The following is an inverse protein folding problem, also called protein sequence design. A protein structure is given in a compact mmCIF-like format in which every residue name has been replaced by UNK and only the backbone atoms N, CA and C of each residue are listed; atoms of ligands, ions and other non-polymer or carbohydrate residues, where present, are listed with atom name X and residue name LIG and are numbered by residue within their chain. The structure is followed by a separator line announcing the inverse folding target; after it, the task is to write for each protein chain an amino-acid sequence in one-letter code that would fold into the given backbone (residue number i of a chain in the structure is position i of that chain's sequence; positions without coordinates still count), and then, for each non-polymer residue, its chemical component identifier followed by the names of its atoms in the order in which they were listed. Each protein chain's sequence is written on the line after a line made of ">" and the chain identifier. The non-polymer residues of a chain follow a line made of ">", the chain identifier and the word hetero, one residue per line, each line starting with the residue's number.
data_IF_287272146863
#
_entry.id   IF_287272146863
#
_cell.length_a   1.000
_cell.length_b   1.000
_cell.length_c   1.000
_cell.angle_alpha   90.00
_cell.angle_beta   90.00
_cell.angle_gamma   90.00
#
_symmetry.space_group_name_H-M   'P 1'
#
loop_
_entity.id
_entity.type
_entity.pdbx_description
1 polymer ?
#
# COMPACT_ATOMS: atom_id res chain seq x y z
N UNK A 1 -0.23 0.81 30.61
CA UNK A 1 -1.34 2.08 30.67
C UNK A 1 -2.45 1.50 30.79
N UNK A 2 -3.69 2.00 31.39
CA UNK A 2 -5.27 1.35 31.79
C UNK A 2 -5.76 2.25 30.44
N UNK A 3 -6.88 1.47 29.79
CA UNK A 3 -7.66 2.29 29.05
C UNK A 3 -9.05 1.55 28.60
N UNK A 4 -10.21 2.09 29.35
CA UNK A 4 -11.54 0.94 28.90
C UNK A 4 -11.28 -0.35 29.99
N UNK A 5 -10.58 -0.25 30.76
CA UNK A 5 -10.66 -1.52 31.48
C UNK A 5 -9.44 -2.70 30.95
N UNK A 6 -8.90 -2.59 30.25
CA UNK A 6 -7.88 -3.51 29.45
C UNK A 6 -6.18 -2.26 29.79
N UNK A 7 -5.44 -3.56 30.30
CA UNK A 7 -4.15 -3.28 30.13
C UNK A 7 -3.19 -3.34 29.03
N UNK A 8 -2.30 -1.86 28.64
CA UNK A 8 -2.06 -1.68 27.12
C UNK A 8 -0.80 -2.09 27.16
N UNK A 9 0.09 -2.75 27.05
CA UNK A 9 1.40 -3.33 27.70
C UNK A 9 1.76 -4.37 26.24
N UNK A 10 2.90 -4.65 26.48
CA UNK A 10 4.12 -4.96 24.80
C UNK A 10 3.39 -7.13 25.43
N UNK A 11 3.13 -7.26 24.63
CA UNK A 11 2.41 -8.55 24.42
C UNK A 11 1.00 -9.10 24.96
N UNK A 12 0.16 -7.46 25.16
CA UNK A 12 -1.19 -7.40 25.87
C UNK A 12 -1.99 -8.61 25.05
N UNK A 13 -2.95 -9.31 25.74
CA UNK A 13 -4.63 -10.14 24.96
C UNK A 13 -5.50 -9.12 25.15
N UNK A 14 -5.51 -8.74 24.23
CA UNK A 14 -6.76 -7.46 23.67
C UNK A 14 -7.46 -8.00 21.94
N UNK A 15 -7.76 -9.35 22.58
CA UNK A 15 -8.88 -9.73 21.34
C UNK A 15 -10.07 -9.34 21.37
N UNK A 16 -10.58 -9.08 21.17
CA UNK A 16 -11.90 -8.83 20.71
C UNK A 16 -12.24 -7.41 21.34
N UNK A 17 -10.68 -6.81 22.08
CA UNK A 17 -11.16 -5.55 23.10
C UNK A 17 -12.22 -4.18 22.24
N UNK A 18 -12.80 -3.65 22.74
CA UNK A 18 -13.27 -2.29 22.34
C UNK A 18 -12.42 -0.93 22.74
N UNK A 19 -11.79 -0.54 22.03
CA UNK A 19 -10.98 0.52 21.94
C UNK A 19 -11.13 1.35 20.89
N UNK A 20 -12.60 1.78 20.35
CA UNK A 20 -13.20 2.57 19.72
C UNK A 20 -12.78 4.00 20.34
N UNK A 21 -12.80 5.12 19.48
CA UNK A 21 -12.26 6.31 20.10
C UNK A 21 -11.40 6.34 21.31
N UNK A 22 -10.45 5.58 21.48
CA UNK A 22 -9.32 5.49 22.48
C UNK A 22 -8.35 6.53 21.95
N UNK A 23 -7.39 7.09 23.09
CA UNK A 23 -6.16 8.13 22.90
C UNK A 23 -5.36 6.67 23.44
N UNK A 24 -4.29 6.30 21.80
CA UNK A 24 -3.83 5.23 22.28
C UNK A 24 -2.37 5.90 21.46
N UNK A 25 -1.99 6.87 22.20
CA UNK A 25 -0.92 7.57 21.03
C UNK A 25 0.28 7.33 21.85
N UNK A 26 1.65 6.90 21.08
CA UNK A 26 2.95 6.21 21.77
C UNK A 26 2.58 5.29 22.59
N UNK A 27 1.77 4.80 22.71
CA UNK A 27 1.62 3.40 23.34
C UNK A 27 2.54 2.03 22.84
N UNK A 28 3.04 1.38 23.30
CA UNK A 28 4.02 -0.08 22.90
C UNK A 28 3.07 -0.98 22.89
N UNK A 29 2.28 -1.79 22.27
CA UNK A 29 1.46 -3.08 22.20
C UNK A 29 2.52 -3.90 20.83
N UNK A 30 3.95 -3.72 20.75
CA UNK A 30 4.41 -4.90 20.26
C UNK A 30 3.87 -6.01 20.70
N UNK A 31 4.13 -7.19 19.50
CA UNK A 31 3.84 -8.33 19.98
C UNK A 31 2.31 -8.89 20.24
N UNK A 32 1.66 -8.01 20.68
CA UNK A 32 0.41 -7.53 21.34
C UNK A 32 -1.11 -8.71 20.42
N UNK A 33 -1.82 -9.27 21.09
CA UNK A 33 -3.04 -9.87 20.71
C UNK A 33 -3.71 -9.08 19.79
N UNK A 34 -4.35 -8.13 19.26
CA UNK A 34 -5.69 -7.54 18.44
C UNK A 34 -6.31 -7.99 17.82
N UNK A 35 -6.65 -9.46 17.51
CA UNK A 35 -7.14 -10.21 17.05
C UNK A 35 -8.47 -9.60 16.91
N UNK A 36 -9.45 -9.08 15.84
CA UNK A 36 -11.11 -9.12 15.92
C UNK A 36 -10.86 -7.59 16.80
N UNK A 37 -10.01 -6.99 17.48
CA UNK A 37 -10.61 -5.84 18.26
C UNK A 37 -11.13 -4.59 17.37
N UNK A 38 -12.01 -3.90 18.00
CA UNK A 38 -12.30 -2.87 17.25
C UNK A 38 -11.35 -1.30 18.22
N UNK A 39 -11.15 -0.76 16.97
CA UNK A 39 -9.94 0.53 17.05
C UNK A 39 -10.37 1.45 16.18
N UNK A 40 -11.61 1.70 16.19
CA UNK A 40 -12.45 2.47 14.93
C UNK A 40 -12.20 3.77 15.50
N UNK A 41 -11.90 5.11 14.60
CA UNK A 41 -11.81 6.46 15.22
C UNK A 41 -10.62 6.23 16.43
N UNK A 42 -10.07 5.10 16.93
CA UNK A 42 -8.52 5.41 17.90
C UNK A 42 -7.39 6.28 17.29
N UNK A 43 -6.84 6.91 18.07
CA UNK A 43 -5.97 7.23 18.01
C UNK A 43 -4.63 6.66 18.32
N UNK A 44 -3.46 6.13 17.11
CA UNK A 44 -2.21 5.18 17.49
C UNK A 44 -1.17 6.13 16.79
N UNK A 45 -1.33 7.32 17.00
CA UNK A 45 -0.19 8.06 16.58
C UNK A 45 1.09 7.83 17.14
N UNK A 46 2.30 7.43 16.70
CA UNK A 46 3.32 7.31 17.04
C UNK A 46 3.22 5.92 17.84
N UNK A 47 2.26 5.24 18.08
CA UNK A 47 2.58 3.83 18.45
C UNK A 47 3.35 2.74 17.88
N UNK A 48 3.50 1.74 18.85
CA UNK A 48 4.51 0.58 18.62
C UNK A 48 3.48 -0.84 18.43
N UNK A 49 3.69 -1.14 17.15
CA UNK A 49 3.01 -2.03 16.70
C UNK A 49 3.26 -3.71 16.48
N UNK A 50 4.62 -3.62 16.69
CA UNK A 50 5.73 -4.56 15.77
C UNK A 50 5.32 -5.55 16.21
N UNK A 51 5.01 -6.18 14.99
CA UNK A 51 4.77 -8.21 15.26
C UNK A 51 3.06 -8.48 15.57
N UNK A 52 2.53 -7.28 16.17
CA UNK A 52 1.18 -7.16 16.75
C UNK A 52 0.59 -7.77 15.73
N UNK A 53 -0.19 -8.78 16.38
CA UNK A 53 -1.36 -9.62 15.91
C UNK A 53 -2.85 -8.73 15.24
N UNK A 54 -3.57 -8.37 14.63
CA UNK A 54 -4.00 -7.44 14.16
C UNK A 54 -5.48 -7.91 13.33
N UNK A 55 -5.33 -9.23 13.22
CA UNK A 55 -6.14 -10.20 12.12
C UNK A 55 -7.49 -10.01 12.23
N UNK A 56 -8.16 -9.36 11.23
CA UNK A 56 -9.56 -9.18 11.58
C UNK A 56 -10.17 -7.99 12.13
N UNK A 57 -9.16 -6.97 13.12
CA UNK A 57 -9.49 -6.06 13.58
C UNK A 57 -10.63 -4.96 12.84
N UNK A 58 -11.26 -4.10 13.55
CA UNK A 58 -11.78 -3.10 12.81
C UNK A 58 -11.37 -1.82 12.91
N UNK A 59 -10.57 -1.59 12.06
CA UNK A 59 -9.32 -0.15 12.12
C UNK A 59 -10.33 1.08 11.45
N UNK A 60 -11.52 1.13 11.37
CA UNK A 60 -11.98 2.30 10.58
C UNK A 60 -11.67 3.48 10.69
N UNK A 61 -11.25 4.53 10.15
CA UNK A 61 -11.00 5.94 10.20
C UNK A 61 -9.62 6.19 11.65
N UNK A 62 -9.13 4.94 11.64
CA UNK A 62 -8.13 5.08 13.03
C UNK A 62 -6.70 5.49 12.50
N UNK A 63 -6.55 6.57 13.49
CA UNK A 63 -5.02 7.03 12.93
C UNK A 63 -3.99 6.47 13.42
N UNK A 64 -3.32 5.79 12.54
CA UNK A 64 -1.43 5.33 12.99
C UNK A 64 -0.37 5.97 12.06
N UNK A 65 -0.72 7.67 11.91
CA UNK A 65 0.09 8.58 11.56
C UNK A 65 1.91 8.15 12.23
N UNK A 66 2.41 8.31 11.59
CA UNK A 66 4.13 7.85 12.09
C UNK A 66 4.23 6.19 13.24
N UNK A 67 2.90 5.66 13.05
CA UNK A 67 3.24 4.44 13.66
C UNK A 67 4.11 3.31 13.77
N UNK A 68 4.71 2.63 14.13
CA UNK A 68 5.42 1.12 13.53
C UNK A 68 4.71 0.03 13.59
N UNK A 69 4.39 -0.22 12.58
CA UNK A 69 3.55 -1.80 12.55
C UNK A 69 4.42 -2.55 11.51
N UNK A 70 5.66 -3.01 11.41
CA UNK A 70 6.85 -3.31 11.13
C UNK A 70 6.43 -5.01 11.54
N UNK A 71 6.25 -6.30 10.39
CA UNK A 71 6.13 -7.08 11.09
C UNK A 71 4.51 -7.57 11.28
N UNK A 72 3.74 -6.51 11.72
CA UNK A 72 2.41 -6.46 12.18
C UNK A 72 1.39 -7.22 11.32
N UNK A 73 0.25 -8.32 11.61
CA UNK A 73 -0.19 -9.02 10.86
C UNK A 73 -1.63 -8.29 10.88
N UNK A 74 -2.25 -7.58 10.03
CA UNK A 74 -3.79 -7.24 9.54
C UNK A 74 -4.46 -7.77 8.76
N UNK A 75 -4.05 -9.32 8.50
CA UNK A 75 -4.53 -10.06 7.21
C UNK A 75 -6.10 -9.74 7.25
N UNK A 76 -6.79 -9.60 6.91
CA UNK A 76 -8.22 -9.66 6.71
C UNK A 76 -8.72 -8.12 7.49
N UNK A 77 -8.37 -7.39 8.27
CA UNK A 77 -8.32 -6.23 8.67
C UNK A 77 -9.40 -4.97 8.29
N UNK A 78 -10.15 -4.38 8.73
CA UNK A 78 -10.74 -3.26 8.18
C UNK A 78 -10.18 -1.82 8.26
N UNK A 79 -9.31 -1.24 7.76
CA UNK A 79 -8.70 -0.13 7.67
C UNK A 79 -9.16 0.97 6.33
N UNK A 80 -10.50 0.36 6.34
CA UNK A 80 -11.18 2.08 5.57
C UNK A 80 -10.90 2.92 6.52
N UNK A 81 -11.19 4.46 5.42
CA UNK A 81 -10.43 5.38 5.24
C UNK A 81 -9.68 5.96 6.62
N UNK A 82 -8.43 4.77 7.08
CA UNK A 82 -7.59 4.99 7.81
C UNK A 82 -6.44 5.44 7.64
N UNK A 83 -5.72 6.32 9.16
CA UNK A 83 -5.07 7.63 8.42
C UNK A 83 -3.13 6.62 8.86
N UNK A 84 -2.56 6.32 7.87
CA UNK A 84 -1.70 5.95 7.66
C UNK A 84 -0.24 6.27 7.06
N UNK A 85 -0.46 7.88 7.15
CA UNK A 85 0.94 8.75 6.23
C UNK A 85 1.84 8.64 7.31
N UNK A 86 3.35 8.63 6.55
CA UNK A 86 4.45 8.13 7.62
C UNK A 86 4.98 6.57 8.17
N UNK A 87 3.97 5.95 8.14
CA UNK A 87 3.31 4.67 8.93
C UNK A 87 4.47 3.87 8.63
N UNK A 88 5.53 2.68 9.27
CA UNK A 88 6.35 1.76 8.77
C UNK A 88 5.43 0.34 8.99
N UNK A 89 5.35 0.09 7.76
CA UNK A 89 4.19 -1.18 7.37
C UNK A 89 5.35 -2.09 6.50
N UNK A 90 6.68 -1.82 6.62
CA UNK A 90 7.52 -2.84 6.47
C UNK A 90 7.74 -4.81 6.42
N UNK A 91 7.46 -5.09 5.66
CA UNK A 91 7.05 -6.68 6.00
C UNK A 91 6.10 -6.97 6.86
N UNK A 92 4.66 -6.27 6.69
CA UNK A 92 3.64 -6.22 7.43
C UNK A 92 2.72 -7.53 6.87
N UNK A 93 1.72 -7.92 7.03
CA UNK A 93 0.84 -8.80 6.36
C UNK A 93 -0.84 -8.31 6.21
N UNK A 94 -0.78 -7.62 4.76
CA UNK A 94 -1.98 -7.46 4.67
C UNK A 94 -3.24 -7.63 3.73
N UNK A 95 -2.77 -9.05 3.11
CA UNK A 95 -3.67 -10.13 2.62
C UNK A 95 -5.03 -9.70 2.97
N UNK A 96 -5.86 -9.66 2.07
CA UNK A 96 -7.54 -9.26 2.21
C UNK A 96 -7.76 -8.08 2.98
N UNK A 97 -7.15 -7.61 3.68
CA UNK A 97 -6.96 -6.23 4.27
C UNK A 97 -7.97 -5.09 3.51
N UNK A 98 -8.63 -4.60 4.15
CA UNK A 98 -9.63 -3.45 3.32
C UNK A 98 -9.10 -1.67 3.81
N UNK A 99 -8.45 -1.28 2.58
CA UNK A 99 -8.09 0.00 2.82
C UNK A 99 -8.33 1.04 1.84
N UNK A 100 -10.07 0.74 1.54
CA UNK A 100 -10.42 1.32 0.47
C UNK A 100 -10.39 3.33 1.35
N UNK A 101 -10.24 4.03 0.17
CA UNK A 101 -9.69 5.30 0.97
C UNK A 101 -8.72 6.02 2.23
N UNK A 102 -7.78 4.84 2.15
CA UNK A 102 -6.65 4.97 3.40
C UNK A 102 -5.71 6.21 2.78
N UNK A 103 -5.71 6.42 3.54
CA UNK A 103 -3.95 7.82 3.31
C UNK A 103 -2.64 6.94 4.19
N UNK A 104 -1.94 6.52 2.58
CA UNK A 104 -0.93 5.71 3.22
C UNK A 104 0.43 6.75 2.63
N UNK A 105 0.20 8.25 2.42
CA UNK A 105 1.26 8.80 1.76
C UNK A 105 2.28 8.80 2.41
N UNK A 106 3.79 8.56 2.06
CA UNK A 106 5.13 8.76 2.69
C UNK A 106 4.85 7.59 3.29
N UNK A 107 4.28 6.57 3.71
CA UNK A 107 4.58 5.28 4.50
C UNK A 107 5.47 4.08 4.01
N UNK A 108 5.92 3.37 4.21
CA UNK A 108 6.85 2.40 4.11
C UNK A 108 6.83 0.87 4.07
N UNK A 109 5.85 0.21 3.19
CA UNK A 109 5.17 -1.13 2.75
C UNK A 109 6.13 -1.86 2.00
N UNK A 110 7.80 -1.51 2.22
CA UNK A 110 8.78 -1.99 1.57
C UNK A 110 8.72 -3.72 1.77
N UNK A 111 8.32 -4.76 0.73
CA UNK A 111 7.81 -6.29 1.38
C UNK A 111 7.26 -7.06 1.80
N UNK A 112 6.06 -5.83 1.94
CA UNK A 112 4.91 -6.05 2.61
C UNK A 112 3.57 -7.32 1.51
N UNK A 113 2.84 -7.64 2.24
CA UNK A 113 2.33 -9.04 2.01
C UNK A 113 0.86 -8.65 1.84
N UNK A 114 0.41 -7.00 0.44
CA UNK A 114 -1.00 -7.14 0.33
C UNK A 114 -2.21 -8.02 -0.84
N UNK A 115 -1.33 -9.29 -0.98
CA UNK A 115 -2.47 -9.92 -2.08
C UNK A 115 -4.05 -9.94 -1.72
N UNK A 116 -4.33 -9.31 -2.87
CA UNK A 116 -5.93 -9.02 -2.89
C UNK A 116 -6.19 -8.40 -2.46
N UNK A 117 -5.77 -7.24 -1.36
CA UNK A 117 -6.30 -6.22 -0.77
C UNK A 117 -7.04 -5.34 -1.12
N UNK A 118 -8.18 -4.80 -1.05
CA UNK A 118 -8.68 -3.71 -1.70
C UNK A 118 -7.88 -2.46 -1.26
N UNK A 119 -7.34 -1.24 -2.11
CA UNK A 119 -7.19 -0.34 -1.81
C UNK A 119 -7.47 1.04 -2.50
N UNK A 120 -9.02 0.74 -2.97
CA UNK A 120 -9.35 1.45 -4.50
C UNK A 120 -9.65 2.87 -3.24
N UNK A 121 -9.21 4.06 -4.50
CA UNK A 121 -9.22 5.24 -4.20
C UNK A 121 -7.81 5.48 -2.42
N UNK A 122 -7.21 4.71 -2.54
CA UNK A 122 -6.52 4.95 -1.69
C UNK A 122 -5.29 5.99 -1.74
N UNK A 123 -4.18 6.81 -1.40
CA UNK A 123 -3.35 7.57 -1.32
C UNK A 123 -2.03 7.22 -0.47
N UNK A 124 -1.25 6.64 -1.85
CA UNK A 124 0.32 5.99 -1.59
C UNK A 124 0.96 7.52 -2.16
N UNK A 125 0.47 8.69 -2.38
CA UNK A 125 2.16 9.41 -2.57
C UNK A 125 2.98 9.24 -2.40
N UNK A 126 4.45 9.08 -2.78
CA UNK A 126 5.71 8.76 -2.26
C UNK A 126 5.71 7.70 -0.93
N UNK A 127 4.77 7.00 -1.11
CA UNK A 127 4.95 5.54 -0.40
C UNK A 127 6.32 4.51 -1.00
N UNK A 128 6.75 4.05 0.09
CA UNK A 128 7.74 3.29 -0.65
C UNK A 128 6.92 1.22 -0.83
N UNK A 129 7.06 0.92 -1.97
CA UNK A 129 6.47 -0.12 -2.25
C UNK A 129 7.78 -1.43 -2.94
N UNK A 130 8.47 -0.95 -1.99
CA UNK A 130 9.99 -1.67 -2.93
C UNK A 130 10.00 -3.44 -2.62
N UNK A 131 9.84 -3.96 -4.07
CA UNK A 131 9.54 -5.47 -3.38
C UNK A 131 8.38 -5.93 -2.94
N UNK A 132 7.29 -5.22 -2.91
CA UNK A 132 5.97 -5.32 -2.15
C UNK A 132 5.10 -6.26 -3.13
N UNK A 133 4.50 -7.49 -2.51
CA UNK A 133 3.37 -8.49 -3.01
C UNK A 133 1.95 -7.82 -3.51
N UNK A 134 1.88 -7.35 -4.61
CA UNK A 134 0.31 -6.30 -4.56
C UNK A 134 -0.43 -7.52 -5.25
N UNK A 135 -0.17 -8.70 -5.66
CA UNK A 135 -0.97 -9.63 -6.82
C UNK A 135 -2.43 -9.53 -6.35
N UNK A 136 -3.32 -9.46 -7.41
CA UNK A 136 -4.69 -9.57 -7.26
C UNK A 136 -5.10 -8.46 -6.66
N UNK A 137 -4.63 -7.30 -6.49
CA UNK A 137 -4.95 -5.76 -5.19
C UNK A 137 -6.13 -5.59 -6.37
N UNK A 138 -7.06 -4.72 -5.69
CA UNK A 138 -8.01 -3.45 -5.93
C UNK A 138 -7.33 -2.28 -5.79
N UNK A 139 -6.84 -1.32 -7.21
CA UNK A 139 -5.63 0.14 -6.70
C UNK A 139 -6.77 0.40 -7.64
N UNK A 140 -8.18 0.76 -8.32
CA UNK A 140 -8.73 1.55 -8.77
C UNK A 140 -9.24 2.56 -7.97
N UNK A 141 -8.74 4.10 -9.14
CA UNK A 141 -8.65 5.11 -8.84
C UNK A 141 -7.50 5.90 -7.62
N UNK A 142 -6.63 5.03 -7.64
CA UNK A 142 -5.90 4.67 -6.02
C UNK A 142 -4.88 5.83 -6.74
N UNK A 143 -4.03 6.70 -5.94
CA UNK A 143 -2.91 7.91 -6.19
C UNK A 143 -1.47 7.58 -6.06
N UNK A 144 -1.07 7.02 -6.54
CA UNK A 144 0.37 6.26 -6.82
C UNK A 144 2.11 7.74 -6.89
N UNK A 145 0.92 8.61 -6.97
CA UNK A 145 1.93 9.62 -7.37
C UNK A 145 3.62 9.72 -6.48
N UNK A 146 4.67 9.41 -7.45
CA UNK A 146 5.87 9.47 -6.96
C UNK A 146 6.49 8.02 -5.87
N UNK A 147 5.73 6.97 -6.19
CA UNK A 147 5.45 5.71 -5.21
C UNK A 147 7.31 5.59 -5.61
N UNK A 148 7.61 4.76 -4.64
CA UNK A 148 9.10 3.88 -4.73
C UNK A 148 8.47 2.10 -4.75
N UNK A 149 8.26 1.65 -6.30
CA UNK A 149 7.69 0.23 -6.24
C UNK A 149 8.04 -0.54 -7.25
N UNK A 150 9.47 0.02 -7.07
CA UNK A 150 11.10 -0.99 -7.79
C UNK A 150 10.76 -2.40 -7.16
N UNK A 151 10.27 -3.45 -8.79
CA UNK A 151 10.43 -5.09 -8.34
C UNK A 151 9.39 -5.31 -7.52
N UNK A 152 8.75 -4.55 -7.25
CA UNK A 152 6.72 -5.09 -6.68
C UNK A 152 6.20 -6.03 -7.56
N UNK A 153 5.28 -6.54 -6.95
CA UNK A 153 4.73 -7.76 -7.81
C UNK A 153 3.21 -7.75 -7.97
N UNK A 154 2.64 -6.77 -8.86
CA UNK A 154 1.56 -5.87 -9.75
C UNK A 154 0.69 -7.24 -10.00
N UNK A 155 1.16 -8.70 -10.42
CA UNK A 155 0.19 -9.83 -10.59
C UNK A 155 -1.10 -9.56 -11.16
N UNK A 156 -2.10 -9.65 -11.64
CA UNK A 156 -2.99 -9.21 -11.90
C UNK A 156 -3.90 -8.48 -11.50
N UNK A 157 -3.35 -7.12 -10.87
CA UNK A 157 -3.94 -5.97 -9.74
C UNK A 157 -4.65 -5.76 -10.84
N UNK A 158 -5.72 -4.25 -10.38
CA UNK A 158 -6.71 -3.83 -10.79
C UNK A 158 -6.39 -2.33 -10.77
N UNK A 159 -5.91 -1.39 -11.78
CA UNK A 159 -5.40 -0.46 -11.43
C UNK A 159 -6.00 1.13 -12.36
N UNK A 160 -7.01 0.41 -12.64
CA UNK A 160 -7.90 1.08 -13.58
C UNK A 160 -8.19 2.68 -12.93
N UNK A 161 -8.19 3.22 -13.73
CA UNK A 161 -8.15 5.26 -13.44
C UNK A 161 -7.03 5.48 -12.35
N UNK A 162 -6.56 4.78 -12.02
CA UNK A 162 -5.18 4.97 -11.05
C UNK A 162 -4.32 6.21 -11.52
N UNK A 163 -3.97 7.19 -10.76
CA UNK A 163 -2.96 8.23 -11.16
C UNK A 163 -1.21 7.43 -10.45
N UNK A 164 -0.33 7.03 -11.50
CA UNK A 164 0.78 6.53 -11.24
C UNK A 164 1.87 7.22 -11.86
N UNK A 165 1.39 8.57 -11.53
CA UNK A 165 2.47 9.56 -12.62
C UNK A 165 3.67 9.93 -11.88
N UNK A 166 4.77 9.82 -12.28
CA UNK A 166 6.04 9.64 -11.81
C UNK A 166 6.70 8.71 -10.62
N UNK A 167 6.25 7.67 -10.68
CA UNK A 167 6.54 5.86 -9.84
C UNK A 167 7.46 5.64 -10.55
N UNK A 168 8.47 5.78 -9.31
CA UNK A 168 9.23 4.58 -10.14
C UNK A 168 9.00 2.90 -10.09
N UNK A 169 8.76 2.52 -11.08
CA UNK A 169 8.09 0.72 -11.42
C UNK A 169 9.59 0.26 -12.16
N UNK A 170 10.77 0.23 -11.78
CA UNK A 170 11.53 -0.47 -12.37
C UNK A 170 11.98 -1.91 -12.02
N UNK A 171 11.73 -2.88 -12.94
CA UNK A 171 12.02 -4.04 -12.45
C UNK A 171 10.51 -4.70 -11.99
N UNK A 172 9.43 -4.08 -11.83
CA UNK A 172 8.22 -4.40 -11.70
C UNK A 172 7.80 -5.18 -12.59
N UNK A 173 6.93 -6.40 -11.64
CA UNK A 173 5.74 -7.46 -12.61
C UNK A 173 4.55 -6.84 -12.44
N UNK A 174 3.86 -6.53 -13.64
CA UNK A 174 2.68 -6.01 -13.79
C UNK A 174 2.17 -6.44 -15.10
N UNK A 175 2.20 -8.06 -15.40
CA UNK A 175 1.52 -9.08 -15.65
C UNK A 175 0.06 -9.02 -15.77
N UNK A 176 -0.47 -9.15 -16.47
CA UNK A 176 -1.77 -9.45 -16.67
C UNK A 176 -2.61 -8.38 -15.47
N UNK A 177 -2.51 -7.50 -15.71
CA UNK A 177 -2.93 -5.82 -14.83
C UNK A 177 -4.06 -5.45 -15.77
N UNK A 178 -4.35 -4.61 -15.18
CA UNK A 178 -5.36 -3.94 -15.81
C UNK A 178 -5.36 -1.78 -15.17
N UNK A 179 -4.61 -2.26 -16.79
CA UNK A 179 -4.39 -0.39 -16.50
C UNK A 179 -4.93 0.68 -16.83
N UNK A 180 -6.30 0.38 -17.19
CA UNK A 180 -7.64 1.31 -18.45
C UNK A 180 -7.68 2.62 -17.81
N UNK A 181 -7.15 3.40 -18.54
CA UNK A 181 -7.44 4.78 -18.38
C UNK A 181 -6.69 5.64 -17.04
N UNK A 182 -5.46 4.46 -17.06
CA UNK A 182 -4.65 4.60 -15.89
C UNK A 182 -3.31 6.29 -16.32
N UNK A 183 -3.23 7.36 -15.29
CA UNK A 183 -1.73 8.05 -15.65
C UNK A 183 -0.28 7.03 -15.41
N UNK A 184 0.31 6.66 -16.56
CA UNK A 184 1.36 6.89 -16.10
C UNK A 184 2.81 7.37 -16.60
N UNK A 185 2.22 8.78 -16.63
CA UNK A 185 2.88 9.53 -16.91
C UNK A 185 4.04 10.45 -16.29
N UNK A 186 5.56 10.20 -17.04
CA UNK A 186 6.80 10.34 -16.25
C UNK A 186 7.30 9.16 -15.28
N UNK A 187 6.54 7.77 -15.58
CA UNK A 187 7.02 6.48 -14.76
C UNK A 187 7.95 6.02 -15.45
N UNK A 188 8.93 5.30 -14.41
CA UNK A 188 10.15 4.85 -14.56
C UNK A 188 9.82 3.24 -14.86
N UNK A 189 9.96 2.59 -15.49
CA UNK A 189 9.18 1.09 -16.59
C UNK A 189 10.61 0.50 -17.03
N UNK A 190 11.35 0.96 -16.62
CA UNK A 190 12.95 0.18 -16.98
C UNK A 190 12.98 -1.59 -16.41
N UNK A 191 12.96 -2.18 -17.16
CA UNK A 191 13.10 -3.62 -16.88
C UNK A 191 11.56 -4.19 -16.15
N UNK A 192 10.44 -3.27 -16.07
CA UNK A 192 9.07 -3.65 -16.07
C UNK A 192 8.92 -4.54 -17.21
N UNK A 193 7.50 -5.91 -16.49
CA UNK A 193 7.19 -6.73 -17.01
C UNK A 193 5.97 -6.91 -16.98
N UNK A 194 5.34 -6.10 -18.19
CA UNK A 194 4.07 -5.74 -18.53
C UNK A 194 3.22 -6.40 -19.48
N UNK A 195 3.44 -8.11 -19.53
CA UNK A 195 2.91 -9.10 -20.01
C UNK A 195 1.32 -9.41 -19.87
N UNK A 196 0.80 -8.55 -21.06
CA UNK A 196 -0.49 -9.40 -21.02
C UNK A 196 -1.57 -8.50 -19.80
N UNK A 197 -0.24 -7.07 -19.76
CA UNK A 197 -1.39 -6.03 -19.02
C UNK A 197 -2.26 -5.39 -20.50
N UNK A 198 -3.44 -4.94 -19.96
CA UNK A 198 -4.59 -3.92 -20.59
C UNK A 198 -4.17 -2.49 -20.11
N UNK A 199 -3.77 -2.03 -21.31
CA UNK A 199 -3.11 -0.84 -21.46
C UNK A 199 -4.33 0.50 -22.56
N UNK A 200 -6.07 -0.21 -22.42
CA UNK A 200 -6.53 0.96 -23.14
C UNK A 200 -7.03 2.43 -22.19
N UNK A 201 -6.31 3.44 -22.63
CA UNK A 201 -6.43 4.63 -22.68
C UNK A 201 -5.38 5.00 -21.60
N UNK A 202 -4.03 4.46 -21.65
CA UNK A 202 -3.53 5.22 -20.76
C UNK A 202 -2.56 5.86 -21.25
N UNK A 203 -2.18 6.84 -20.42
CA UNK A 203 -1.47 8.10 -20.52
C UNK A 203 0.36 7.26 -20.21
N UNK A 204 1.17 7.55 -21.00
CA UNK A 204 2.46 7.30 -20.94
C UNK A 204 3.44 8.68 -21.47
N UNK A 205 3.00 9.54 -21.50
CA UNK A 205 3.80 11.09 -21.57
C UNK A 205 5.36 11.02 -20.59
N UNK A 206 5.98 11.07 -21.62
CA UNK A 206 7.31 10.83 -20.86
C UNK A 206 8.10 10.12 -19.98
N UNK A 207 7.28 8.61 -20.06
CA UNK A 207 7.76 7.61 -19.35
C UNK A 207 9.85 7.17 -19.80
N UNK A 208 9.81 6.49 -18.54
CA UNK A 208 11.36 5.65 -18.64
C UNK A 208 11.16 4.46 -19.33
N UNK A 209 11.74 3.78 -20.17
CA UNK A 209 11.90 2.51 -20.66
C UNK A 209 13.05 2.07 -21.48
N UNK A 210 13.38 0.85 -21.35
CA UNK A 210 14.64 0.29 -22.10
C UNK A 210 14.54 -0.92 -22.92
N UNK A 211 14.92 -1.77 -23.38
CA UNK A 211 15.74 -3.05 -24.37
C UNK A 211 14.46 -4.01 -23.47
N UNK A 212 15.18 -4.19 -22.07
CA UNK A 212 14.39 -4.87 -20.72
C UNK A 212 13.24 -4.64 -20.22
N UNK A 213 12.64 -3.59 -20.65
CA UNK A 213 11.38 -3.38 -20.77
C UNK A 213 10.50 -4.51 -21.51
N UNK A 214 9.21 -5.28 -20.81
CA UNK A 214 8.33 -6.48 -21.65
C UNK A 214 7.08 -6.01 -21.89
N UNK A 215 6.75 -5.42 -23.28
CA UNK A 215 4.82 -4.65 -23.13
C UNK A 215 4.04 -5.91 -23.84
N UNK A 216 2.85 -5.47 -23.78
CA UNK A 216 1.72 -6.62 -24.25
C UNK A 216 1.71 -6.91 -25.92
N UNK A 217 1.71 -7.84 -26.00
CA UNK A 217 1.27 -8.59 -27.67
C UNK A 217 0.65 -7.43 -28.24
N UNK A 218 1.67 -6.75 -29.48
CA UNK A 218 0.84 -6.20 -30.67
C UNK A 218 1.08 -4.67 -29.92
N UNK A 219 1.55 -4.25 -28.40
CA UNK A 219 1.44 -2.79 -28.23
C UNK A 219 2.67 -2.10 -29.02
N UNK A 220 2.70 -1.08 -29.22
CA UNK A 220 3.73 0.14 -29.13
C UNK A 220 3.94 1.19 -28.41
N UNK A 221 5.24 1.04 -27.50
CA UNK A 221 5.28 1.68 -26.81
C UNK A 221 5.87 3.04 -27.57
N UNK A 222 5.45 4.62 -26.71
CA UNK A 222 5.89 5.66 -27.07
C UNK A 222 7.88 5.87 -26.91
N UNK A 223 8.17 6.83 -27.62
CA UNK A 223 10.38 6.83 -27.42
C UNK A 223 10.30 6.90 -25.75
N UNK A 224 11.33 6.59 -25.87
CA UNK A 224 11.61 6.49 -24.46
C UNK A 224 12.21 7.64 -24.14
N UNK A 225 11.31 8.69 -23.46
CA UNK A 225 11.84 9.77 -22.63
C UNK A 225 13.10 9.91 -22.10
N UNK A 226 14.03 10.91 -22.61
CA UNK A 226 15.66 10.90 -21.97
C UNK A 226 15.29 12.05 -20.69
N UNK A 227 16.01 11.96 -19.85
CA UNK A 227 16.21 12.62 -18.90
C UNK A 227 17.26 14.05 -19.14
N UNK A 228 17.82 13.93 -20.14
CA UNK A 228 18.66 14.60 -20.69
C UNK A 228 18.65 15.77 -21.00
N UNK A 229 16.93 15.95 -21.71
CA UNK A 229 16.66 16.97 -22.68
C UNK A 229 15.86 18.06 -22.15
N UNK A 230 16.85 18.56 -20.83
CA UNK A 230 16.19 19.64 -20.06
C UNK A 230 17.54 20.19 -19.65
N UNK A 231 18.36 20.89 -20.38
CA UNK A 231 19.12 21.98 -20.51
C UNK A 231 18.49 23.60 -20.58
#
# INVERSE_FOLDING_TARGET
>A
MEVRGYELEIGADLAGADLTDADLRSVDLSGSWLGGAVLSGSDLSDARLVGADLRHAICRATVFADADLHHANLWNADLTNARLGGAVLSRAWLGNARLGGADLRSSDLGGAWLTAADLTGALLGAATLAGASLTRTCMRDTDLTGTFAGGADLRGAILNGATIRAANLSGAILRGTSLIDADLSLADLVGADLTGAQMDGVSLDGIRHDETTTWPEGFQPPSSGNLDDHD
#
